data_IF_055768913897
#
_entry.id   IF_055768913897
#
_cell.length_a   1.000
_cell.length_b   1.000
_cell.length_c   1.000
_cell.angle_alpha   90.00
_cell.angle_beta   90.00
_cell.angle_gamma   90.00
#
_symmetry.space_group_name_H-M   'P 1'
#
loop_
_entity.id
_entity.type
_entity.pdbx_description
1 polymer ?
#
# COMPACT_ATOMS: atom_id res chain seq x y z
N UNK A 1 1.45 27.67 -9.36
CA UNK A 1 0.44 26.50 -8.29
C UNK A 1 -0.62 26.01 -8.86
N UNK A 2 -1.37 26.58 -9.40
CA UNK A 2 -2.69 26.31 -10.49
C UNK A 2 -2.81 25.04 -10.58
N UNK A 3 -2.14 25.67 -12.25
CA UNK A 3 -1.60 25.13 -13.43
C UNK A 3 -1.11 23.34 -13.13
N UNK A 4 -0.29 23.46 -11.74
CA UNK A 4 0.18 21.98 -11.51
C UNK A 4 -0.84 21.10 -10.77
N UNK A 5 -1.40 21.70 -9.76
CA UNK A 5 -2.45 20.72 -9.45
C UNK A 5 -3.35 20.41 -10.19
N UNK A 6 -3.86 21.45 -11.36
CA UNK A 6 -4.55 20.90 -12.42
C UNK A 6 -4.08 19.84 -13.29
N UNK A 7 -2.71 19.50 -13.42
CA UNK A 7 -2.13 18.59 -14.55
C UNK A 7 -2.19 17.49 -13.06
N UNK A 8 -1.91 17.14 -12.01
CA UNK A 8 -2.06 15.98 -11.09
C UNK A 8 -3.57 15.63 -11.37
N UNK A 9 -4.60 16.40 -11.05
CA UNK A 9 -5.69 16.07 -10.98
C UNK A 9 -6.07 15.61 -12.06
N UNK A 10 -5.68 16.38 -13.16
CA UNK A 10 -6.43 15.70 -14.58
C UNK A 10 -5.41 14.20 -14.76
N UNK A 11 -4.28 13.54 -14.24
CA UNK A 11 -3.32 12.32 -13.95
C UNK A 11 -4.55 11.71 -13.16
N UNK A 12 -4.80 12.15 -12.04
CA UNK A 12 -5.72 11.21 -11.39
C UNK A 12 -6.69 10.33 -11.75
N UNK A 13 -7.46 11.10 -12.31
CA UNK A 13 -9.27 11.15 -12.90
C UNK A 13 -8.44 10.01 -14.20
N UNK A 14 -7.41 10.17 -15.13
CA UNK A 14 -7.37 9.25 -16.09
C UNK A 14 -7.00 7.70 -15.56
N UNK A 15 -5.81 8.29 -14.32
CA UNK A 15 -5.69 6.70 -13.63
C UNK A 15 -6.95 5.44 -12.73
N UNK A 16 -7.71 6.38 -12.67
CA UNK A 16 -9.10 6.13 -11.79
C UNK A 16 -9.75 5.27 -13.06
N UNK A 17 -10.22 5.41 -14.05
CA UNK A 17 -10.55 5.32 -15.18
C UNK A 17 -9.83 4.21 -16.03
N UNK A 18 -8.42 4.39 -15.87
CA UNK A 18 -7.41 3.15 -16.32
C UNK A 18 -7.39 1.97 -15.72
N UNK A 19 -7.57 2.06 -13.98
CA UNK A 19 -7.98 0.56 -13.08
C UNK A 19 -9.05 0.06 -13.00
N UNK A 20 -10.67 1.54 -13.15
CA UNK A 20 -11.76 0.62 -13.62
C UNK A 20 -11.82 -0.39 -14.77
N UNK A 21 -11.10 0.27 -15.97
CA UNK A 21 -10.59 -0.80 -16.83
C UNK A 21 -10.23 -1.75 -16.96
N UNK A 22 -9.23 -2.48 -15.77
CA UNK A 22 -8.55 -3.63 -15.69
C UNK A 22 -9.64 -4.40 -15.28
N UNK A 23 -9.16 -6.02 -16.16
CA UNK A 23 -9.62 -7.11 -16.30
C UNK A 23 -10.53 -7.26 -14.28
N UNK A 24 -11.22 -8.15 -14.38
CA UNK A 24 -11.95 -8.38 -12.88
C UNK A 24 -10.83 -9.08 -11.75
N UNK A 25 -9.89 -10.43 -13.25
CA UNK A 25 -9.26 -11.23 -12.44
C UNK A 25 -7.79 -10.77 -11.78
N UNK A 26 -7.07 -9.26 -12.87
CA UNK A 26 -6.64 -8.31 -12.12
C UNK A 26 -7.03 -7.65 -10.99
N UNK A 27 -7.99 -6.80 -10.55
CA UNK A 27 -8.47 -6.32 -9.73
C UNK A 27 -9.30 -7.02 -8.27
N UNK A 28 -9.20 -8.32 -8.78
CA UNK A 28 -9.87 -9.73 -7.55
C UNK A 28 -8.71 -10.22 -6.99
N UNK A 29 -7.31 -10.28 -7.54
CA UNK A 29 -6.38 -11.46 -7.47
C UNK A 29 -5.17 -10.54 -6.91
N UNK A 30 -5.23 -9.08 -7.72
CA UNK A 30 -4.19 -7.86 -7.17
C UNK A 30 -3.80 -8.22 -5.50
N UNK A 31 -2.74 -8.56 -4.78
CA UNK A 31 -3.05 -8.41 -3.22
C UNK A 31 -1.97 -6.57 -3.22
N UNK A 32 -2.48 -6.05 -2.03
CA UNK A 32 -1.61 -4.34 -1.75
C UNK A 32 -1.44 -4.87 -0.17
N UNK A 33 -0.19 -4.61 -0.30
CA UNK A 33 0.24 -4.51 1.75
C UNK A 33 0.26 -3.35 1.90
N UNK A 34 -0.38 -3.02 2.46
CA UNK A 34 -0.10 -1.39 3.81
C UNK A 34 0.41 -1.56 4.65
N UNK A 35 0.42 -0.14 5.18
CA UNK A 35 0.62 -0.10 6.79
C UNK A 35 2.29 0.37 6.92
N UNK A 36 2.49 0.45 8.72
CA UNK A 36 3.57 1.26 8.95
C UNK A 36 5.11 1.01 8.99
N UNK A 37 5.99 1.80 8.83
CA UNK A 37 7.41 0.85 8.54
C UNK A 37 7.71 0.28 9.74
N UNK A 38 8.31 -0.76 9.21
CA UNK A 38 8.47 -2.25 10.17
C UNK A 38 7.95 -3.20 10.20
N UNK A 39 6.85 -3.39 9.60
CA UNK A 39 5.53 -4.28 9.99
C UNK A 39 5.39 -5.37 9.26
N UNK A 40 7.20 -5.32 8.68
CA UNK A 40 6.94 -6.93 8.18
C UNK A 40 6.47 -7.32 6.42
N UNK A 41 5.78 -5.67 5.38
CA UNK A 41 5.07 -5.88 4.63
C UNK A 41 6.07 -6.47 3.60
N UNK A 42 7.14 -6.20 3.26
CA UNK A 42 8.20 -6.60 2.41
C UNK A 42 8.51 -8.42 2.23
N UNK A 43 8.68 -8.77 4.10
CA UNK A 43 8.79 -10.10 3.64
C UNK A 43 7.52 -10.79 3.50
N UNK A 44 6.63 -10.46 4.20
CA UNK A 44 4.97 -11.26 3.82
C UNK A 44 5.29 -10.67 2.45
N UNK A 45 5.24 -9.84 1.19
CA UNK A 45 5.37 -9.92 0.18
C UNK A 45 6.43 -10.93 -0.63
N UNK A 46 7.38 -11.63 -0.50
CA UNK A 46 8.56 -11.94 -0.51
C UNK A 46 8.14 -13.23 -0.62
N UNK A 47 7.43 -13.73 1.02
CA UNK A 47 6.97 -15.04 1.25
C UNK A 47 5.41 -15.51 0.51
N UNK A 48 4.76 -14.52 0.20
CA UNK A 48 3.57 -14.82 -1.39
C UNK A 48 3.71 -14.95 -2.40
N UNK A 49 4.98 -14.13 -2.87
CA UNK A 49 5.30 -14.21 -4.48
C UNK A 49 6.26 -15.92 -4.41
N UNK A 50 6.49 -16.29 -3.16
CA UNK A 50 7.19 -17.37 -3.25
C UNK A 50 6.00 -18.92 -3.13
N UNK A 51 4.88 -18.37 -2.86
CA UNK A 51 3.75 -19.83 -2.60
C UNK A 51 2.66 -19.40 -3.49
N UNK A 52 2.58 -18.33 -4.21
CA UNK A 52 1.41 -18.35 -5.48
C UNK A 52 2.19 -18.26 -7.01
N UNK A 53 2.11 -19.21 -7.34
CA UNK A 53 2.80 -19.37 -8.58
C UNK A 53 2.24 -18.39 -9.53
N UNK A 54 2.83 -17.93 -10.47
CA UNK A 54 2.73 -16.86 -11.06
C UNK A 54 2.57 -15.55 -10.70
N UNK A 55 2.63 -15.03 -9.70
CA UNK A 55 2.39 -13.81 -8.94
C UNK A 55 3.86 -13.49 -8.89
N UNK A 56 3.89 -12.40 -9.66
CA UNK A 56 5.46 -11.41 -9.24
C UNK A 56 5.24 -10.27 -8.09
N UNK A 57 6.02 -9.84 -7.66
CA UNK A 57 6.01 -8.54 -6.66
C UNK A 57 6.69 -7.24 -6.54
N UNK A 58 5.38 -6.32 -6.72
CA UNK A 58 6.09 -4.65 -7.21
C UNK A 58 6.70 -4.60 -5.85
N UNK A 59 7.62 -3.48 -5.50
CA UNK A 59 7.91 -3.01 -4.64
C UNK A 59 7.83 -1.60 -4.09
N UNK A 60 6.94 -0.68 -3.96
CA UNK A 60 6.87 0.75 -4.30
C UNK A 60 8.20 1.54 -3.01
N UNK A 61 8.63 0.68 -2.68
CA UNK A 61 9.19 1.56 -1.43
C UNK A 61 10.88 0.99 -1.45
N UNK A 62 11.45 1.27 -2.92
CA UNK A 62 13.04 1.29 -3.01
C UNK A 62 13.16 2.56 -3.36
N UNK A 63 13.80 2.61 -1.91
CA UNK A 63 14.46 4.21 -1.91
C UNK A 63 15.23 4.80 -3.10
N UNK A 64 16.36 3.91 -3.41
CA UNK A 64 17.65 4.34 -4.44
C UNK A 64 16.38 4.82 -6.01
N UNK A 65 15.50 3.97 -6.43
CA UNK A 65 14.69 4.09 -7.34
C UNK A 65 14.37 4.88 -7.63
N UNK A 66 13.01 5.10 -5.98
CA UNK A 66 12.70 6.35 -5.84
C UNK A 66 12.91 8.03 -5.98
N UNK A 67 14.15 7.77 -5.63
CA UNK A 67 15.02 8.80 -5.42
C UNK A 67 15.58 9.34 -7.07
N UNK A 68 16.00 8.31 -7.67
CA UNK A 68 16.76 8.73 -8.79
C UNK A 68 15.26 8.84 -10.06
N UNK A 69 14.83 8.70 -9.73
CA UNK A 69 13.15 8.68 -10.51
C UNK A 69 12.51 10.03 -10.62
N UNK A 70 12.64 10.40 -9.31
CA UNK A 70 11.94 11.81 -8.63
C UNK A 70 12.97 12.76 -9.12
N UNK A 71 14.37 12.49 -8.69
CA UNK A 71 15.55 13.66 -9.05
C UNK A 71 15.79 13.83 -10.79
N UNK A 72 15.38 12.82 -11.80
CA UNK A 72 15.52 12.56 -12.98
C UNK A 72 14.00 13.61 -13.32
N UNK A 73 13.10 13.18 -12.92
CA UNK A 73 11.61 13.71 -13.69
C UNK A 73 11.71 15.16 -13.02
N UNK A 74 12.05 15.83 -12.43
CA UNK A 74 12.22 17.13 -11.54
C UNK A 74 10.84 18.25 -12.06
N UNK A 75 9.96 17.63 -12.31
CA UNK A 75 8.43 18.13 -12.58
C UNK A 75 7.17 18.05 -11.30
N UNK A 76 7.88 17.38 -10.32
CA UNK A 76 6.85 17.54 -9.14
C UNK A 76 7.43 18.55 -8.12
N UNK A 77 6.65 19.15 -8.07
CA UNK A 77 6.91 20.38 -6.79
C UNK A 77 7.35 19.76 -5.31
N UNK A 78 6.93 18.54 -5.26
CA UNK A 78 7.11 17.52 -3.88
C UNK A 78 7.22 16.03 -3.60
N UNK A 79 7.36 15.69 -2.92
CA UNK A 79 7.78 14.75 -2.80
C UNK A 79 6.73 13.43 -3.10
N UNK A 80 5.33 13.84 -2.42
CA UNK A 80 3.90 13.48 -2.00
C UNK A 80 3.52 13.46 -3.59
N UNK A 81 3.25 13.96 -4.17
CA UNK A 81 3.08 14.31 -5.90
C UNK A 81 3.77 13.25 -6.42
N UNK A 82 4.93 13.06 -6.46
CA UNK A 82 5.55 12.01 -7.03
C UNK A 82 5.45 10.64 -6.67
N UNK A 83 5.03 10.24 -5.32
CA UNK A 83 4.55 8.74 -4.69
C UNK A 83 2.94 8.70 -4.97
N UNK A 84 2.25 9.65 -5.12
CA UNK A 84 0.90 9.83 -5.62
C UNK A 84 0.78 9.06 -7.30
N UNK A 85 1.42 10.12 -8.11
CA UNK A 85 1.67 9.76 -9.42
C UNK A 85 2.44 8.22 -9.94
N UNK A 86 3.50 7.89 -8.96
CA UNK A 86 4.25 6.64 -9.58
C UNK A 86 2.83 5.63 -8.90
N UNK A 87 2.30 5.46 -7.68
CA UNK A 87 1.46 4.61 -7.03
C UNK A 87 0.49 4.63 -8.48
N UNK A 88 0.03 5.83 -9.06
CA UNK A 88 -1.52 5.75 -9.91
C UNK A 88 -0.95 5.27 -11.06
N UNK A 89 0.35 5.13 -12.00
CA UNK A 89 0.98 4.70 -12.95
C UNK A 89 0.97 3.19 -12.93
N UNK A 90 1.78 2.39 -11.42
CA UNK A 90 1.38 1.12 -10.99
C UNK A 90 0.45 0.58 -11.21
N UNK A 91 -0.33 1.10 -10.63
CA UNK A 91 -1.73 0.34 -10.29
C UNK A 91 -2.20 0.17 -11.58
N UNK A 92 -2.60 1.40 -12.26
CA UNK A 92 -3.21 1.17 -14.01
C UNK A 92 -2.48 0.60 -14.64
N UNK A 93 -1.05 0.48 -14.83
CA UNK A 93 -0.30 -0.53 -15.65
C UNK A 93 -0.48 -2.17 -15.40
N UNK A 94 -1.29 -2.24 -14.37
CA UNK A 94 -1.29 -3.81 -14.19
C UNK A 94 -1.98 -4.45 -15.67
N UNK A 95 -1.29 -5.74 -15.85
CA UNK A 95 -2.00 -6.55 -16.89
C UNK A 95 -2.26 -8.27 -16.12
N UNK A 96 -1.68 -8.35 -15.42
CA UNK A 96 -2.00 -9.26 -14.57
C UNK A 96 -2.15 -9.19 -12.64
N UNK A 97 -2.56 -10.49 -12.12
CA UNK A 97 -2.43 -10.29 -11.04
C UNK A 97 -0.79 -9.61 -9.94
N UNK A 98 -0.61 -8.87 -9.28
CA UNK A 98 0.86 -8.79 -8.45
C UNK A 98 0.60 -8.78 -7.09
N UNK A 99 1.66 -8.87 -6.08
CA UNK A 99 1.89 -8.44 -4.98
C UNK A 99 2.20 -7.51 -4.70
N UNK A 100 1.93 -6.50 -4.22
CA UNK A 100 2.08 -4.94 -4.17
C UNK A 100 2.68 -4.07 -3.12
N UNK A 101 3.55 -4.09 -2.44
CA UNK A 101 3.87 -3.81 -1.27
C UNK A 101 4.05 -2.43 -1.49
N UNK A 102 3.38 -1.82 -0.84
CA UNK A 102 3.41 0.20 -0.86
C UNK A 102 4.18 0.33 -0.20
N UNK A 103 5.15 1.05 -0.04
CA UNK A 103 5.97 2.23 1.40
C UNK A 103 5.12 2.87 2.14
N UNK A 104 5.08 2.85 3.44
CA UNK A 104 4.60 3.25 4.54
C UNK A 104 4.09 4.86 4.02
N UNK A 105 3.97 5.36 2.99
CA UNK A 105 3.97 6.77 2.48
C UNK A 105 3.25 6.71 1.19
N UNK A 106 2.90 5.90 0.91
CA UNK A 106 2.08 5.63 -0.67
C UNK A 106 0.75 5.43 -0.26
N UNK A 107 0.01 5.43 0.85
CA UNK A 107 -1.37 5.06 1.54
C UNK A 107 -1.64 6.43 1.79
N UNK A 108 -0.60 7.10 2.54
CA UNK A 108 -1.10 8.40 3.28
C UNK A 108 -1.05 9.70 2.75
N UNK A 109 -2.37 10.67 2.69
CA UNK A 109 -2.14 11.65 1.92
C UNK A 109 -3.26 12.80 2.78
N UNK A 110 -2.44 14.11 3.06
CA UNK A 110 -2.94 15.23 3.73
C UNK A 110 -3.49 15.82 3.07
N UNK A 111 -3.61 16.06 1.52
CA UNK A 111 -4.15 17.32 0.73
C UNK A 111 -5.11 15.93 0.38
N UNK A 112 -6.56 16.42 0.70
CA UNK A 112 -8.13 16.04 0.46
C UNK A 112 -8.24 15.60 -0.97
N UNK A 113 -7.66 15.97 -1.54
CA UNK A 113 -8.32 15.56 -2.79
C UNK A 113 -7.40 14.39 -3.56
N UNK A 114 -5.52 14.57 -3.53
CA UNK A 114 -5.22 12.88 -3.36
C UNK A 114 -5.46 12.12 -2.39
N UNK A 115 -6.00 12.42 -1.26
CA UNK A 115 -6.40 11.05 -0.58
C UNK A 115 -7.57 10.68 -1.02
N UNK A 116 -9.00 11.12 -1.73
CA UNK A 116 -9.78 10.90 -2.35
C UNK A 116 -9.42 10.64 -4.14
N UNK A 117 -8.72 10.86 -4.70
CA UNK A 117 -8.29 10.19 -5.64
C UNK A 117 -7.64 8.53 -5.50
N UNK A 118 -6.64 8.91 -4.40
CA UNK A 118 -6.13 7.16 -4.05
C UNK A 118 -7.41 6.31 -3.56
N UNK A 119 -8.29 6.69 -2.68
CA UNK A 119 -9.35 5.86 -2.38
C UNK A 119 -10.07 5.21 -3.56
N UNK A 120 -10.34 6.53 -4.79
CA UNK A 120 -10.83 5.78 -5.80
C UNK A 120 -10.18 4.69 -6.31
N UNK A 121 -8.66 4.96 -6.70
CA UNK A 121 -8.27 3.79 -6.92
C UNK A 121 -8.14 2.45 -6.30
N UNK A 122 -8.01 2.88 -5.00
CA UNK A 122 -7.67 1.75 -4.58
C UNK A 122 -9.23 0.94 -4.32
N UNK A 123 -10.08 1.47 -3.89
CA UNK A 123 -11.52 0.33 -3.57
C UNK A 123 -11.70 -0.20 -5.08
N UNK A 124 -11.13 -0.40 -6.50
CA UNK A 124 -11.16 -1.66 -7.01
C UNK A 124 -10.49 -2.49 -6.77
N UNK A 125 -9.54 -2.66 -5.79
CA UNK A 125 -8.96 -3.77 -5.55
C UNK A 125 -9.68 -4.41 -4.36
N UNK A 126 -9.99 -5.76 -4.30
CA UNK A 126 -10.41 -6.51 -3.08
C UNK A 126 -9.41 -7.30 -2.27
N UNK A 127 -8.08 -6.62 -2.51
CA UNK A 127 -6.81 -7.58 -1.61
C UNK A 127 -6.53 -6.21 -1.25
N UNK A 128 -6.82 -5.62 0.19
CA UNK A 128 -5.68 -4.41 0.34
C UNK A 128 -5.91 -4.77 1.86
N UNK A 129 -4.37 -5.22 1.76
CA UNK A 129 -4.15 -6.09 3.93
C UNK A 129 -3.58 -4.73 4.55
N UNK A 130 -3.87 -4.56 5.84
CA UNK A 130 -2.95 -3.43 6.20
C UNK A 130 -2.40 -3.77 7.27
N UNK A 131 -1.36 -4.15 7.29
CA UNK A 131 -0.27 -5.11 8.60
C UNK A 131 -0.21 -4.13 9.80
N UNK A 132 -0.24 -4.25 10.91
CA UNK A 132 -0.57 -4.02 12.39
C UNK A 132 0.27 -4.54 13.36
N UNK A 133 1.47 -4.30 14.13
CA UNK A 133 1.91 -4.85 14.92
C UNK A 133 0.70 -5.80 16.01
N UNK A 134 0.04 -4.75 16.70
CA UNK A 134 -1.49 -4.92 17.69
C UNK A 134 -2.25 -4.07 17.38
N UNK A 135 -3.11 -4.63 17.93
CA UNK A 135 -4.88 -3.80 17.98
C UNK A 135 -4.75 -2.22 18.77
N UNK A 136 -3.78 -2.43 19.38
CA UNK A 136 -3.24 -1.10 20.57
C UNK A 136 -2.19 -0.49 19.84
N UNK A 137 -2.73 0.53 19.56
CA UNK A 137 -1.41 1.22 18.75
C UNK A 137 -0.64 2.33 19.76
N UNK A 138 -0.19 1.88 20.63
CA UNK A 138 0.47 2.73 21.74
C UNK A 138 1.64 0.97 21.68
N UNK A 139 1.30 -0.02 21.72
CA UNK A 139 2.09 -1.29 21.67
C UNK A 139 2.49 -1.22 20.13
N UNK A 140 1.70 -1.00 19.20
CA UNK A 140 2.16 -1.21 17.70
C UNK A 140 3.46 0.06 17.91
N UNK A 141 2.98 1.10 18.54
CA UNK A 141 4.47 2.29 18.09
C UNK A 141 5.82 1.65 18.71
N UNK A 142 5.11 1.18 20.45
CA UNK A 142 6.35 0.70 20.79
C UNK A 142 7.45 -0.41 20.00
N UNK A 143 6.71 -1.53 19.91
CA UNK A 143 7.05 -2.47 18.96
C UNK A 143 8.02 -2.54 17.84
N UNK A 144 7.33 -0.88 16.93
CA UNK A 144 7.77 -0.93 15.90
C UNK A 144 9.43 0.31 15.87
N UNK A 145 9.07 0.69 17.15
CA UNK A 145 10.67 1.52 17.71
C UNK A 145 11.90 0.85 17.85
N UNK A 146 11.15 -0.62 19.09
CA UNK A 146 12.08 -1.33 19.10
C UNK A 146 12.60 -2.31 18.04
N UNK A 147 12.04 -2.96 17.09
CA UNK A 147 11.93 -3.53 15.49
C UNK A 147 13.25 -2.30 15.02
N UNK A 148 13.17 -1.04 14.66
CA UNK A 148 13.66 -0.20 14.17
C UNK A 148 14.62 0.39 14.32
N UNK A 149 15.11 0.12 16.15
CA UNK A 149 15.87 0.67 17.04
C UNK A 149 15.97 2.36 16.52
N UNK A 150 14.71 2.66 16.69
CA UNK A 150 14.03 3.87 16.76
C UNK A 150 13.78 4.56 18.40
N UNK A 151 14.38 5.55 18.60
CA UNK A 151 14.43 6.59 20.00
C UNK A 151 12.85 7.31 20.03
N UNK A 152 11.97 6.60 20.75
CA UNK A 152 10.54 7.08 21.02
C UNK A 152 10.95 8.60 20.89
N UNK A 153 9.73 9.61 20.23
CA UNK A 153 9.70 11.06 20.71
C UNK A 153 10.38 11.65 19.34
N UNK A 154 11.58 10.84 18.42
CA UNK A 154 12.08 11.16 17.24
C UNK A 154 11.38 11.52 16.17
N UNK A 155 11.59 12.22 15.00
CA UNK A 155 10.85 12.59 13.98
C UNK A 155 10.06 11.16 13.47
N UNK A 156 11.31 9.93 12.76
CA UNK A 156 10.83 8.84 12.75
C UNK A 156 10.02 7.97 13.40
N UNK A 157 10.11 8.13 14.63
CA UNK A 157 8.60 7.71 15.81
C UNK A 157 7.35 8.33 15.64
N UNK A 158 7.31 9.42 15.34
CA UNK A 158 6.42 10.69 14.82
C UNK A 158 5.53 10.03 13.58
N UNK A 159 6.56 9.79 12.55
CA UNK A 159 5.94 9.59 11.42
C UNK A 159 4.96 7.70 11.26
N UNK A 160 6.02 7.50 11.92
CA UNK A 160 5.34 6.02 12.14
C UNK A 160 3.68 5.94 12.79
N UNK A 161 3.86 6.75 14.12
CA UNK A 161 2.59 7.00 15.15
C UNK A 161 1.66 7.91 13.97
N UNK A 162 2.08 8.29 13.14
CA UNK A 162 0.74 9.12 11.81
C UNK A 162 0.56 7.80 11.44
N UNK A 163 1.44 6.87 10.71
CA UNK A 163 1.18 6.04 9.79
C UNK A 163 0.22 4.73 10.73
N UNK A 164 0.42 4.63 12.12
CA UNK A 164 -0.55 3.51 13.06
C UNK A 164 -1.48 4.47 13.35
N UNK A 165 -2.04 5.97 13.16
CA UNK A 165 -3.21 6.41 13.35
C UNK A 165 -3.78 6.81 12.66
N UNK A 166 -3.64 6.88 11.09
CA UNK A 166 -4.07 7.33 10.01
C UNK A 166 -5.38 6.81 9.39
N UNK A 167 -6.51 7.66 9.67
CA UNK A 167 -7.52 6.91 9.18
C UNK A 167 -7.66 6.25 7.71
N UNK A 168 -6.90 7.06 6.62
CA UNK A 168 -6.36 6.74 5.15
C UNK A 168 -6.19 5.17 4.91
N UNK A 169 -4.95 4.46 6.17
CA UNK A 169 -5.16 3.20 5.79
C UNK A 169 -6.18 2.23 6.04
N UNK A 170 -6.85 2.50 7.37
CA UNK A 170 -8.23 1.91 7.75
C UNK A 170 -9.40 2.19 6.64
N UNK A 171 -9.48 3.33 5.77
CA UNK A 171 -10.56 3.39 4.75
C UNK A 171 -10.21 3.15 3.45
N UNK A 172 -8.50 2.22 2.91
CA UNK A 172 -7.96 2.19 2.24
C UNK A 172 -8.36 0.49 2.06
N UNK A 173 -7.87 -0.35 3.88
CA UNK A 173 -7.98 -1.43 4.06
C UNK A 173 -9.03 -2.25 3.54
N UNK A 174 -9.54 -3.26 2.80
CA UNK A 174 -10.04 -4.41 3.02
C UNK A 174 -10.33 -5.48 4.02
N UNK A 175 -8.96 -5.49 4.85
CA UNK A 175 -8.65 -6.42 6.17
C UNK A 175 -7.57 -5.88 7.00
N UNK A 176 -7.70 -5.79 7.84
CA UNK A 176 -6.72 -5.30 8.84
C UNK A 176 -5.64 -7.18 9.56
N UNK A 177 -4.54 -7.03 9.80
CA UNK A 177 -4.11 -8.56 10.26
C UNK A 177 -3.18 -7.56 11.36
N UNK A 178 -3.13 -8.47 12.88
CA UNK A 178 -2.51 -8.10 13.59
C UNK A 178 -1.24 -8.64 13.78
N UNK A 179 -0.13 -8.35 13.97
CA UNK A 179 1.30 -9.36 13.78
C UNK A 179 1.70 -9.99 15.27
N UNK A 180 0.67 -9.86 16.40
CA UNK A 180 0.85 -9.82 17.64
C UNK A 180 0.92 -11.62 17.65
N UNK A 181 2.17 -12.07 18.05
CA UNK A 181 2.69 -13.21 18.34
C UNK A 181 2.37 -14.37 17.02
N UNK A 182 2.85 -13.91 15.97
CA UNK A 182 2.43 -14.05 15.03
C UNK A 182 4.36 -14.09 13.98
N UNK A 183 4.41 -15.19 13.14
CA UNK A 183 5.90 -15.05 12.15
C UNK A 183 5.09 -14.51 10.93
N UNK A 184 5.94 -14.07 9.87
CA UNK A 184 5.79 -13.55 8.94
C UNK A 184 4.75 -14.78 8.36
N UNK A 185 5.30 -16.19 8.35
CA UNK A 185 5.01 -17.25 8.04
C UNK A 185 3.21 -17.42 8.28
N UNK A 186 3.01 -17.18 8.96
CA UNK A 186 1.26 -17.31 10.17
C UNK A 186 1.14 -16.11 9.37
N UNK A 187 1.48 -14.90 9.32
CA UNK A 187 0.80 -13.86 8.47
C UNK A 187 0.32 -14.22 7.20
N UNK A 188 1.21 -14.71 6.20
CA UNK A 188 1.07 -15.07 5.16
C UNK A 188 0.01 -16.15 4.67
N UNK A 189 -0.07 -17.48 5.91
CA UNK A 189 -0.99 -18.44 5.11
C UNK A 189 -2.12 -17.72 5.62
N UNK A 190 -2.79 -16.35 6.43
CA UNK A 190 -4.07 -15.97 7.13
C UNK A 190 -4.27 -15.09 5.52
N UNK A 191 -3.42 -14.41 4.72
CA UNK A 191 -3.67 -13.51 3.26
C UNK A 191 -3.86 -14.71 2.64
N UNK A 192 -3.37 -15.83 2.61
CA UNK A 192 -3.38 -16.73 1.66
C UNK A 192 -5.16 -17.43 1.63
N UNK A 193 -5.96 -17.73 2.89
CA UNK A 193 -6.53 -18.20 3.20
C UNK A 193 -8.03 -17.03 2.72
N UNK A 194 -7.69 -16.00 3.02
CA UNK A 194 -8.30 -14.71 2.92
C UNK A 194 -9.27 -14.39 1.57
N UNK A 195 -7.41 -14.36 0.72
CA UNK A 195 -7.65 -14.31 -1.01
C UNK A 195 -8.42 -15.33 -1.41
N UNK A 196 -8.07 -16.84 -0.89
CA UNK A 196 -8.94 -17.94 -1.41
C UNK A 196 -10.56 -18.15 -0.65
N UNK A 197 -10.73 -17.23 -0.15
CA UNK A 197 -12.16 -17.19 -0.14
C UNK A 197 -12.65 -16.97 -0.52
N UNK A 198 -12.32 -15.28 -0.90
CA UNK A 198 -12.82 -14.11 -1.96
C UNK A 198 -12.84 -14.90 -2.86
N UNK A 199 -11.87 -16.33 -3.69
CA UNK A 199 -11.85 -16.16 -4.89
C UNK A 199 -13.27 -17.88 -5.33
N UNK A 200 -13.40 -18.06 -4.32
CA UNK A 200 -14.50 -19.15 -3.93
C UNK A 200 -16.05 -18.61 -4.06
N UNK A 201 -16.06 -17.73 -3.22
CA UNK A 201 -17.53 -16.72 -3.21
C UNK A 201 -17.75 -16.01 -4.50
N UNK A 202 -16.42 -15.69 -5.91
CA UNK A 202 -17.04 -15.38 -6.59
C UNK A 202 -17.46 -15.73 -7.88
N UNK A 203 -16.98 -17.34 -7.49
CA UNK A 203 -17.43 -18.47 -8.90
C UNK A 203 -18.17 -18.58 -8.46
N UNK A 204 -19.54 -18.72 -7.47
CA UNK A 204 -20.99 -19.07 -7.57
C UNK A 204 -21.76 -17.98 -7.70
N UNK A 205 -21.61 -16.90 -8.51
CA UNK A 205 -22.42 -15.64 -9.03
C UNK A 205 -22.22 -15.45 -10.48
#
# INVERSE_FOLDING_TARGET
MIFEKQKTLKASDRFVQDICGLPDIVKNNTIILIGPMGTGKSTVAKLLENQIEGMHRISLDNKELLKNLYERERKFKDFKNFEFVLTGTVLSSLKEPYIIDFGAGHSIYEDKNLREQMRKMCVQFKNIILLLPSKDNEKSRKILAERRKIKLGSHRDQDNWHFITSPNNYELATNTLYEENKTPEDITQEILQLVKYKQKEGENR
#
